data_IF_995284195213
#
_entry.id   IF_995284195213
#
_cell.length_a   1.000
_cell.length_b   1.000
_cell.length_c   1.000
_cell.angle_alpha   90.00
_cell.angle_beta   90.00
_cell.angle_gamma   90.00
#
_symmetry.space_group_name_H-M   'P 1'
#
loop_
_entity.id
_entity.type
_entity.pdbx_description
1 polymer ?
#
# COMPACT_ATOMS: atom_id res chain seq x y z
N UNK A 1 -17.72 -69.38 13.99
CA UNK A 1 -18.74 -67.91 14.65
C UNK A 1 -17.65 -66.84 14.95
N UNK A 2 -17.13 -66.91 16.29
CA UNK A 2 -16.54 -66.19 17.16
C UNK A 2 -14.95 -65.32 15.95
N UNK A 3 -14.46 -66.49 15.26
CA UNK A 3 -13.40 -66.03 14.35
C UNK A 3 -13.96 -65.39 13.15
N UNK A 4 -14.91 -64.99 12.91
CA UNK A 4 -15.84 -64.36 11.89
C UNK A 4 -15.31 -62.87 12.29
N UNK A 5 -15.78 -62.88 13.52
CA UNK A 5 -15.97 -61.36 14.13
C UNK A 5 -14.49 -60.63 14.40
N UNK A 6 -13.64 -61.43 15.07
CA UNK A 6 -12.39 -60.77 14.65
C UNK A 6 -11.62 -60.63 13.32
N UNK A 7 -12.16 -61.01 12.36
CA UNK A 7 -11.67 -60.78 10.87
C UNK A 7 -12.08 -59.87 10.78
N UNK A 8 -13.36 -59.10 10.89
CA UNK A 8 -14.46 -57.79 10.46
C UNK A 8 -13.77 -57.15 11.35
N UNK A 9 -13.23 -57.18 12.61
CA UNK A 9 -13.33 -55.65 13.72
C UNK A 9 -11.30 -55.47 12.79
N UNK A 10 -10.48 -56.60 12.60
CA UNK A 10 -9.67 -56.09 11.88
C UNK A 10 -9.36 -55.06 10.51
N UNK A 11 -9.94 -55.45 10.16
CA UNK A 11 -10.37 -55.17 8.31
C UNK A 11 -11.48 -53.39 8.36
N UNK A 12 -12.10 -53.20 9.88
CA UNK A 12 -12.46 -51.63 10.12
C UNK A 12 -11.31 -51.15 11.08
N UNK A 13 -10.45 -51.66 11.58
CA UNK A 13 -9.61 -50.83 11.96
C UNK A 13 -8.10 -50.04 11.20
N UNK A 14 -7.93 -51.20 9.83
CA UNK A 14 -7.34 -50.56 8.84
C UNK A 14 -7.51 -49.93 7.62
N UNK A 15 -8.96 -49.26 7.64
CA UNK A 15 -9.71 -48.29 7.07
C UNK A 15 -9.56 -46.80 7.64
N UNK A 16 -9.61 -47.00 9.29
CA UNK A 16 -9.63 -45.60 9.65
C UNK A 16 -8.37 -45.04 10.00
N UNK A 17 -7.20 -45.15 9.31
CA UNK A 17 -5.80 -44.25 9.13
C UNK A 17 -5.51 -43.27 7.81
N UNK A 18 -6.63 -43.77 6.77
CA UNK A 18 -5.59 -43.30 5.48
C UNK A 18 -6.53 -41.28 5.66
N UNK A 19 -7.29 -40.91 6.93
CA UNK A 19 -7.80 -39.94 6.35
C UNK A 19 -7.04 -38.33 6.37
N UNK A 20 -5.76 -38.50 6.71
CA UNK A 20 -4.72 -37.22 7.28
C UNK A 20 -3.79 -37.31 6.58
N UNK A 21 -3.59 -37.85 5.10
CA UNK A 21 -2.76 -37.91 4.14
C UNK A 21 -2.96 -37.02 3.09
N UNK A 22 -3.74 -36.31 2.35
CA UNK A 22 -3.66 -35.75 1.16
C UNK A 22 -3.60 -34.18 1.32
N UNK A 23 -3.09 -33.70 1.50
CA UNK A 23 -2.72 -32.01 2.03
C UNK A 23 -1.85 -31.50 1.14
N UNK A 24 -0.75 -32.49 1.00
CA UNK A 24 0.80 -32.19 0.49
C UNK A 24 0.83 -31.80 -0.71
N UNK A 25 -0.53 -31.68 -2.13
CA UNK A 25 -0.29 -31.11 -3.24
C UNK A 25 -1.55 -30.28 -3.38
N UNK A 26 -2.57 -29.97 -2.49
CA UNK A 26 -3.71 -29.13 -3.18
C UNK A 26 -3.35 -28.20 -3.42
N UNK A 27 -4.41 -26.99 -4.68
CA UNK A 27 -3.46 -26.15 -4.76
C UNK A 27 -4.66 -25.35 -3.95
N UNK A 28 -3.92 -24.45 -2.97
CA UNK A 28 -5.31 -23.21 -2.57
C UNK A 28 -6.36 -22.67 -2.94
N UNK A 29 -7.69 -23.37 -3.26
CA UNK A 29 -8.86 -22.05 -4.29
C UNK A 29 -9.54 -21.46 -4.04
N UNK A 30 -9.41 -21.54 -2.14
CA UNK A 30 -10.26 -20.16 -1.37
C UNK A 30 -9.13 -20.85 0.20
N UNK A 31 -9.30 -19.51 0.66
CA UNK A 31 -8.98 -19.79 2.19
C UNK A 31 -10.16 -19.99 2.81
N UNK A 32 -10.20 -20.20 4.28
CA UNK A 32 -11.06 -20.05 5.24
C UNK A 32 -10.67 -19.67 6.50
N UNK A 33 -12.42 -18.62 7.24
CA UNK A 33 -11.09 -18.11 7.95
C UNK A 33 -10.74 -18.94 9.55
N UNK A 34 -11.13 -19.83 9.24
CA UNK A 34 -10.65 -20.89 10.95
C UNK A 34 -9.30 -21.54 10.41
N UNK A 35 -8.75 -21.55 9.49
CA UNK A 35 -7.32 -22.29 8.32
C UNK A 35 -7.19 -21.41 8.10
N UNK A 36 -7.32 -19.67 8.33
CA UNK A 36 -6.29 -18.66 7.02
C UNK A 36 -4.90 -18.71 8.08
N UNK A 37 -4.43 -18.57 8.67
CA UNK A 37 -2.97 -18.42 9.13
C UNK A 37 -2.23 -19.94 8.82
N UNK A 38 -2.62 -20.94 8.94
CA UNK A 38 -1.82 -22.18 8.12
C UNK A 38 -1.82 -22.29 6.71
N UNK A 39 -3.41 -21.87 6.03
CA UNK A 39 -3.42 -22.02 4.41
C UNK A 39 -2.47 -20.83 3.44
N UNK A 40 -2.54 -19.62 4.34
CA UNK A 40 -1.71 -18.76 3.84
C UNK A 40 -0.52 -18.61 3.79
N UNK A 41 0.26 -19.30 5.09
CA UNK A 41 1.64 -19.90 5.26
C UNK A 41 2.09 -20.56 4.06
N UNK A 42 1.38 -22.22 4.08
CA UNK A 42 1.13 -23.36 3.09
C UNK A 42 1.38 -22.42 1.91
N UNK A 43 0.17 -21.49 1.01
CA UNK A 43 0.19 -21.05 0.08
C UNK A 43 1.80 -20.34 -0.40
N UNK A 44 2.28 -19.62 0.62
CA UNK A 44 3.40 -18.66 0.68
C UNK A 44 4.96 -19.91 -0.03
N UNK A 45 4.84 -20.59 0.83
CA UNK A 45 6.19 -21.67 1.25
C UNK A 45 6.28 -22.32 -0.07
N UNK A 46 4.80 -22.68 -0.82
CA UNK A 46 4.73 -23.18 -2.14
C UNK A 46 5.34 -22.47 -3.09
N UNK A 47 5.54 -21.27 -3.03
CA UNK A 47 6.27 -20.35 -4.26
C UNK A 47 7.67 -19.97 -3.84
N UNK A 48 8.04 -19.44 -2.52
CA UNK A 48 9.17 -19.32 -1.90
C UNK A 48 9.56 -20.24 -0.42
N UNK A 49 10.17 -21.43 -0.50
CA UNK A 49 10.06 -21.93 0.83
C UNK A 49 10.77 -21.13 1.83
N UNK A 50 11.56 -21.02 2.61
CA UNK A 50 11.99 -20.44 3.46
C UNK A 50 11.88 -18.32 3.49
N UNK A 51 11.15 -17.76 2.61
CA UNK A 51 10.74 -16.51 2.71
C UNK A 51 9.34 -16.49 3.12
N UNK A 52 8.41 -17.48 2.50
CA UNK A 52 6.99 -17.75 2.74
C UNK A 52 6.99 -18.33 4.30
N UNK A 53 8.11 -19.35 4.35
CA UNK A 53 7.78 -19.28 6.00
C UNK A 53 7.86 -19.10 6.80
N UNK A 54 9.20 -17.76 6.52
CA UNK A 54 9.25 -16.68 7.86
C UNK A 54 7.88 -15.76 7.77
N UNK A 55 7.54 -15.35 6.76
CA UNK A 55 6.26 -14.41 6.76
C UNK A 55 5.18 -14.60 7.23
N UNK A 56 4.83 -16.69 6.52
CA UNK A 56 3.59 -16.93 7.41
C UNK A 56 3.95 -17.15 8.60
N UNK A 57 4.79 -16.82 9.13
CA UNK A 57 4.86 -17.54 11.30
C UNK A 57 4.90 -16.21 11.41
N UNK A 58 5.16 -15.09 10.85
CA UNK A 58 5.62 -13.73 11.75
C UNK A 58 3.46 -13.46 11.39
N UNK A 59 3.23 -13.76 10.68
CA UNK A 59 1.40 -13.38 10.50
C UNK A 59 0.82 -14.64 11.42
N UNK A 60 1.08 -15.45 11.23
CA UNK A 60 0.31 -16.44 12.56
C UNK A 60 0.44 -16.23 14.16
N UNK A 61 1.87 -15.74 14.33
CA UNK A 61 1.42 -14.92 15.65
C UNK A 61 0.79 -13.94 15.69
N UNK A 62 1.24 -12.83 14.70
CA UNK A 62 0.01 -11.47 14.92
C UNK A 62 -1.46 -12.24 15.05
N UNK A 63 -2.03 -12.98 14.07
CA UNK A 63 -3.30 -13.64 13.78
C UNK A 63 -4.32 -13.40 14.75
N UNK A 64 -3.12 -13.93 16.13
CA UNK A 64 -4.30 -14.13 17.15
C UNK A 64 -4.04 -12.92 18.08
N UNK A 65 -4.22 -11.62 17.86
CA UNK A 65 -4.23 -10.34 18.31
C UNK A 65 -5.21 -9.80 17.46
N UNK A 66 -5.41 -10.68 16.18
CA UNK A 66 -6.68 -9.73 15.28
C UNK A 66 -7.98 -9.71 16.34
N UNK A 67 -8.89 -8.53 16.29
CA UNK A 67 -9.85 -9.02 16.27
C UNK A 67 -11.02 -9.52 15.01
N UNK A 68 -11.99 -10.40 15.71
CA UNK A 68 -13.08 -10.83 14.49
C UNK A 68 -13.36 -10.23 13.15
N UNK A 69 -13.72 -8.97 13.46
CA UNK A 69 -14.55 -7.99 12.36
C UNK A 69 -12.40 -7.69 11.37
N UNK A 70 -11.84 -7.79 11.77
CA UNK A 70 -10.66 -7.63 11.44
C UNK A 70 -9.97 -9.00 10.28
N UNK A 71 -10.08 -9.72 11.13
CA UNK A 71 -9.44 -11.61 10.37
C UNK A 71 -10.93 -11.66 9.42
N UNK A 72 -11.87 -11.21 9.49
CA UNK A 72 -13.01 -11.71 8.30
C UNK A 72 -12.71 -10.85 7.14
N UNK A 73 -12.45 -9.26 7.39
CA UNK A 73 -12.02 -8.52 6.58
C UNK A 73 -10.43 -8.74 5.69
N UNK A 74 -9.34 -9.48 6.54
CA UNK A 74 -8.56 -9.91 5.89
C UNK A 74 -8.73 -11.52 4.99
N UNK A 75 -9.55 -12.04 5.30
CA UNK A 75 -9.85 -13.10 4.48
C UNK A 75 -10.88 -13.39 3.50
N UNK A 76 -11.62 -12.30 3.57
CA UNK A 76 -12.53 -11.45 2.34
C UNK A 76 -11.28 -10.93 1.31
N UNK A 77 -10.51 -9.93 1.39
CA UNK A 77 -9.64 -9.34 0.64
C UNK A 77 -8.81 -10.73 -0.13
N UNK A 78 -7.97 -11.54 0.94
CA UNK A 78 -7.20 -12.52 0.39
C UNK A 78 -7.99 -13.15 -0.47
N UNK A 79 -9.09 -13.69 -0.22
CA UNK A 79 -9.73 -14.39 -1.40
C UNK A 79 -10.65 -13.60 -2.34
N UNK A 80 -10.36 -12.86 -2.39
CA UNK A 80 -10.45 -11.21 -3.71
C UNK A 80 -9.24 -11.29 -4.64
N UNK A 81 -8.14 -11.39 -3.59
CA UNK A 81 -6.68 -11.64 -4.48
C UNK A 81 -6.41 -12.76 -5.10
N UNK A 82 -7.08 -14.00 -4.38
CA UNK A 82 -7.17 -15.05 -4.97
C UNK A 82 -7.77 -15.61 -6.23
N UNK A 83 -8.83 -14.81 -6.32
CA UNK A 83 -10.10 -15.26 -7.41
C UNK A 83 -9.24 -14.41 -8.69
N UNK A 84 -8.33 -13.26 -8.20
CA UNK A 84 -7.72 -12.26 -9.35
C UNK A 84 -6.36 -12.95 -9.94
N UNK A 85 -5.50 -13.86 -9.18
CA UNK A 85 -5.06 -14.89 -9.66
C UNK A 85 -3.54 -13.57 -9.18
N UNK A 86 -3.48 -13.28 -8.18
CA UNK A 86 -2.50 -12.35 -7.50
C UNK A 86 -1.47 -13.46 -6.81
N UNK A 87 0.06 -13.20 -7.37
CA UNK A 87 1.33 -13.91 -7.08
C UNK A 87 1.37 -13.96 -5.39
N UNK A 88 1.80 -15.25 -4.94
CA UNK A 88 2.30 -15.39 -3.61
C UNK A 88 3.54 -14.21 -3.01
N UNK A 89 4.03 -13.93 -4.31
CA UNK A 89 5.39 -12.80 -4.09
C UNK A 89 5.01 -11.97 -5.54
N UNK A 90 4.90 -10.75 -5.01
CA UNK A 90 5.33 -10.25 -4.10
C UNK A 90 3.95 -9.86 -3.27
N UNK A 91 2.63 -10.17 -3.51
CA UNK A 91 1.73 -9.12 -3.47
C UNK A 91 0.73 -9.82 -2.32
N UNK A 92 1.08 -11.29 -2.18
CA UNK A 92 0.36 -11.78 -0.47
C UNK A 92 1.17 -11.37 0.96
N UNK A 93 2.68 -11.44 0.61
CA UNK A 93 3.94 -10.79 1.15
C UNK A 93 3.48 -9.28 1.43
N UNK A 94 3.54 -8.54 0.74
CA UNK A 94 3.03 -7.09 1.05
C UNK A 94 2.06 -7.15 1.61
N UNK A 95 0.62 -7.46 1.04
CA UNK A 95 -0.49 -7.64 1.82
C UNK A 95 -0.27 -8.13 3.44
N UNK A 96 0.09 -8.91 3.59
CA UNK A 96 0.11 -9.46 5.05
C UNK A 96 1.18 -8.50 5.89
N UNK A 97 2.34 -8.41 5.30
CA UNK A 97 3.25 -7.12 6.10
C UNK A 97 2.74 -5.85 6.37
N UNK A 98 1.54 -5.53 5.42
CA UNK A 98 0.84 -4.39 5.92
C UNK A 98 -0.51 -4.21 6.73
N UNK A 99 -1.01 -5.20 6.83
CA UNK A 99 -2.21 -5.62 7.85
C UNK A 99 -1.74 -5.61 9.56
N UNK A 100 -0.46 -6.26 8.89
CA UNK A 100 0.38 -6.07 10.75
C UNK A 100 1.20 -5.00 11.00
N UNK A 101 1.13 -4.25 9.98
CA UNK A 101 1.71 -3.04 10.47
C UNK A 101 1.30 -1.92 10.19
N UNK A 102 0.29 -1.32 9.53
CA UNK A 102 -0.81 -0.70 9.88
C UNK A 102 -1.50 -0.15 10.63
N UNK A 103 -2.87 -1.24 11.51
CA UNK A 103 -3.25 -1.27 12.30
C UNK A 103 -2.17 -0.61 14.05
N UNK A 104 -1.04 -0.72 13.80
CA UNK A 104 0.04 -0.53 14.58
C UNK A 104 0.74 0.74 14.42
N UNK A 105 1.05 1.65 13.47
CA UNK A 105 1.47 2.74 13.14
C UNK A 105 0.22 3.50 12.94
N UNK A 106 -0.42 3.08 12.91
CA UNK A 106 -2.19 3.76 11.72
C UNK A 106 -3.56 3.48 12.39
N UNK A 107 -3.75 3.22 13.39
CA UNK A 107 -4.93 2.71 13.98
C UNK A 107 -6.62 3.12 13.12
N UNK A 108 -6.38 4.04 12.78
CA UNK A 108 -7.47 4.89 12.20
C UNK A 108 -7.50 4.82 10.67
N UNK A 109 -6.66 4.14 10.18
CA UNK A 109 -6.14 4.03 8.96
C UNK A 109 -6.57 2.58 8.32
N UNK A 110 -6.87 1.67 8.77
CA UNK A 110 -6.82 0.55 8.74
C UNK A 110 -8.02 -0.05 7.66
N UNK A 111 -9.31 0.45 8.36
CA UNK A 111 -10.60 -0.05 8.12
C UNK A 111 -10.62 0.75 6.98
N UNK A 112 -10.68 1.98 6.52
CA UNK A 112 -10.33 3.03 5.24
C UNK A 112 -9.89 2.42 4.11
N UNK A 113 -8.71 1.56 5.05
CA UNK A 113 -7.58 1.30 3.51
C UNK A 113 -7.76 -0.14 3.10
N UNK A 114 -8.27 -1.20 4.10
CA UNK A 114 -9.05 -2.55 3.20
C UNK A 114 -10.07 -2.05 3.05
N UNK A 115 -11.11 -1.70 3.10
CA UNK A 115 -12.03 -1.15 1.60
C UNK A 115 -11.69 -0.20 0.80
N UNK A 116 -10.76 0.21 0.87
CA UNK A 116 -10.04 0.92 -0.32
C UNK A 116 -9.34 -0.17 -1.45
N UNK A 117 -8.73 -1.29 -0.67
CA UNK A 117 -7.99 -2.28 -1.61
C UNK A 117 -9.29 -2.95 -1.97
N UNK A 118 -10.64 -3.49 -1.27
CA UNK A 118 -11.58 -4.08 -1.71
C UNK A 118 -12.29 -3.66 -2.90
N UNK A 119 -12.11 -1.97 -3.19
CA UNK A 119 -12.68 -0.99 -3.95
C UNK A 119 -11.63 -1.78 -5.03
N UNK A 120 -10.55 -1.56 -4.44
CA UNK A 120 -9.80 -1.55 -6.39
C UNK A 120 -10.06 -3.08 -6.24
N UNK A 121 -10.09 -3.76 -6.12
CA UNK A 121 -10.03 -5.28 -6.37
C UNK A 121 -11.39 -6.01 -7.21
N UNK A 122 -12.42 -5.30 -6.49
CA UNK A 122 -13.58 -5.22 -7.22
C UNK A 122 -14.37 -4.40 -8.72
N UNK A 123 -13.73 -3.03 -8.21
CA UNK A 123 -14.36 -2.17 -9.14
C UNK A 123 -13.22 -1.38 -10.24
N UNK A 124 -12.24 -1.59 -9.91
CA UNK A 124 -10.78 -0.68 -10.35
C UNK A 124 -10.06 -1.89 -11.33
N UNK A 125 -10.03 -3.22 -11.17
CA UNK A 125 -9.36 -4.03 -11.83
C UNK A 125 -7.76 -3.92 -10.50
N UNK A 126 -7.21 -5.27 -11.30
CA UNK A 126 -6.02 -6.25 -10.26
C UNK A 126 -5.06 -5.46 -10.67
N UNK A 127 -4.50 -4.87 -11.92
CA UNK A 127 -3.46 -3.74 -11.82
C UNK A 127 -3.92 -2.74 -11.05
N UNK A 128 -4.66 -2.08 -10.47
CA UNK A 128 -5.08 -0.78 -9.49
C UNK A 128 -5.24 -1.21 -7.80
N UNK A 129 -5.54 -2.41 -8.05
CA UNK A 129 -5.30 -3.26 -6.52
C UNK A 129 -3.54 -3.66 -6.25
N UNK A 130 -2.99 -4.22 -7.01
CA UNK A 130 -1.39 -4.02 -7.20
C UNK A 130 -0.94 -2.86 -6.57
N UNK A 131 -1.00 -1.83 -7.72
CA UNK A 131 -0.37 -0.28 -7.45
C UNK A 131 -0.66 -0.03 -6.56
N UNK A 132 -2.17 0.06 -5.37
CA UNK A 132 -2.58 0.47 -4.37
C UNK A 132 -1.43 -0.18 -3.03
N UNK A 133 -1.73 -1.37 -3.11
CA UNK A 133 -0.94 -2.73 -2.34
C UNK A 133 0.61 -1.81 -2.32
N UNK A 134 1.45 -2.13 -3.62
CA UNK A 134 2.45 -1.55 -3.73
C UNK A 134 3.20 0.07 -3.19
N UNK A 135 2.07 0.90 -3.41
CA UNK A 135 1.98 2.06 -2.97
C UNK A 135 2.05 2.31 -1.26
N UNK A 136 0.88 1.32 -0.77
CA UNK A 136 1.02 1.57 0.48
C UNK A 136 2.31 0.63 1.56
N UNK A 137 3.03 -0.36 1.07
CA UNK A 137 4.11 -0.83 1.34
C UNK A 137 5.21 0.10 0.95
N UNK A 138 5.52 0.60 -0.08
CA UNK A 138 6.36 1.95 -0.34
C UNK A 138 6.16 2.90 0.94
N UNK A 139 5.13 3.05 1.45
CA UNK A 139 4.78 4.02 2.21
C UNK A 139 4.90 3.68 3.89
N UNK A 140 4.88 2.94 4.12
CA UNK A 140 5.20 2.15 5.32
C UNK A 140 6.02 1.50 5.47
N UNK A 141 7.25 0.98 4.58
CA UNK A 141 8.13 0.35 5.17
C UNK A 141 9.43 1.44 4.09
N UNK A 142 9.39 2.91 3.25
CA UNK A 142 10.30 2.89 2.57
C UNK A 142 10.06 4.20 2.44
N UNK A 143 9.43 5.29 3.40
CA UNK A 143 8.71 6.59 3.13
C UNK A 143 8.02 6.97 1.47
N UNK A 144 7.80 6.09 0.77
CA UNK A 144 7.20 6.39 -0.43
C UNK A 144 5.68 6.28 -0.55
N UNK A 145 5.66 7.97 -1.20
CA UNK A 145 4.31 8.09 -1.42
C UNK A 145 4.10 7.59 -2.72
N UNK A 146 4.46 7.82 -4.05
CA UNK A 146 4.37 6.88 -5.06
C UNK A 146 5.98 6.81 -6.09
N UNK A 147 5.44 5.76 -6.76
CA UNK A 147 6.63 5.17 -7.39
C UNK A 147 6.79 4.92 -8.47
N UNK A 148 6.93 4.64 -9.85
CA UNK A 148 7.11 4.07 -11.18
C UNK A 148 8.77 3.58 -11.32
N UNK A 149 9.05 3.42 -12.81
CA UNK A 149 10.17 2.53 -13.19
C UNK A 149 11.32 3.88 -12.86
N UNK A 150 10.81 5.26 -13.11
CA UNK A 150 11.41 6.21 -13.63
C UNK A 150 11.49 7.45 -12.45
N UNK A 151 10.32 7.35 -11.52
CA UNK A 151 9.89 8.33 -10.47
C UNK A 151 9.80 7.94 -9.23
N UNK A 152 10.06 8.32 -7.98
CA UNK A 152 9.96 8.12 -6.70
C UNK A 152 9.47 9.33 -6.01
N UNK A 153 8.14 9.65 -5.45
CA UNK A 153 8.07 10.57 -4.44
C UNK A 153 8.56 10.41 -3.47
N UNK A 154 9.08 10.47 -2.32
CA UNK A 154 9.42 10.45 -0.58
C UNK A 154 8.66 11.54 -0.01
N UNK A 155 8.25 10.97 0.90
CA UNK A 155 8.32 11.90 2.45
C UNK A 155 9.22 11.30 3.41
N UNK A 156 9.78 12.66 3.85
CA UNK A 156 10.22 12.49 5.36
C UNK A 156 9.26 12.16 6.89
N UNK A 157 7.69 12.26 6.66
CA UNK A 157 7.22 12.19 7.61
C UNK A 157 6.01 11.14 7.57
N UNK A 158 6.11 9.87 8.35
CA UNK A 158 5.74 9.12 8.56
C UNK A 158 3.83 9.24 9.21
N UNK A 159 3.60 10.95 9.45
CA UNK A 159 2.31 10.62 10.39
C UNK A 159 1.63 11.04 8.72
N UNK A 160 0.63 10.20 8.48
CA UNK A 160 -0.49 9.78 7.67
C UNK A 160 -1.89 9.19 8.09
N UNK A 161 -3.37 9.82 7.29
CA UNK A 161 -4.04 9.20 7.67
C UNK A 161 -4.81 8.48 6.58
N UNK A 162 -5.15 7.27 5.97
CA UNK A 162 -5.97 7.18 5.41
C UNK A 162 -7.90 6.97 5.55
N UNK A 163 -8.19 7.42 4.32
CA UNK A 163 -9.81 8.29 4.18
C UNK A 163 -10.48 7.20 3.16
N UNK A 164 -11.91 6.51 3.26
CA UNK A 164 -12.78 5.87 2.27
C UNK A 164 -14.34 6.41 2.61
N UNK A 165 -14.37 7.39 1.44
CA UNK A 165 -15.54 7.58 1.57
C UNK A 165 -16.42 6.96 0.66
N UNK A 166 -17.53 6.10 0.97
CA UNK A 166 -18.19 5.42 0.22
C UNK A 166 -19.38 6.07 -0.46
N UNK A 167 -19.62 7.67 -0.25
CA UNK A 167 -20.37 8.14 -0.96
C UNK A 167 -19.85 8.63 -3.08
N UNK A 168 -18.54 8.42 -2.82
CA UNK A 168 -18.41 8.75 -3.80
C UNK A 168 -18.41 7.64 -4.76
N UNK A 169 -18.39 6.28 -4.01
CA UNK A 169 -18.63 4.96 -5.24
C UNK A 169 -19.61 4.83 -6.25
N UNK A 170 -20.57 5.82 -6.10
CA UNK A 170 -21.48 5.99 -7.10
C UNK A 170 -21.34 7.37 -7.64
N UNK A 171 -20.59 8.51 -7.30
CA UNK A 171 -20.09 9.24 -7.77
C UNK A 171 -19.79 9.17 -9.24
N UNK A 172 -20.12 10.56 -9.98
CA UNK A 172 -19.45 10.80 -11.47
C UNK A 172 -18.22 10.78 -12.14
N UNK A 173 -17.83 10.08 -12.66
CA UNK A 173 -16.67 9.75 -13.18
C UNK A 173 -15.55 10.86 -12.52
N UNK A 174 -15.65 12.18 -12.73
CA UNK A 174 -15.20 13.20 -12.06
C UNK A 174 -14.74 13.21 -10.64
N UNK A 175 -15.56 13.04 -10.13
CA UNK A 175 -15.13 13.16 -8.58
C UNK A 175 -15.37 11.76 -7.85
N UNK A 176 -15.18 10.65 -8.48
CA UNK A 176 -14.88 8.97 -8.21
C UNK A 176 -13.13 9.02 -7.70
N UNK A 177 -12.38 9.67 -7.96
CA UNK A 177 -10.65 9.85 -7.33
C UNK A 177 -11.04 10.13 -5.79
N UNK A 178 -11.82 11.07 -5.18
CA UNK A 178 -12.16 11.47 -3.92
C UNK A 178 -12.88 10.09 -2.68
N UNK A 179 -12.87 9.04 -3.35
CA UNK A 179 -13.01 7.94 -2.77
C UNK A 179 -12.29 7.34 -1.98
N UNK A 180 -10.73 7.74 -2.37
CA UNK A 180 -10.08 6.98 -1.74
C UNK A 180 -8.57 8.33 -1.14
N UNK A 181 -8.65 8.51 -0.27
CA UNK A 181 -7.58 9.95 -0.03
C UNK A 181 -6.42 9.29 1.20
N UNK A 182 -4.78 10.07 1.19
CA UNK A 182 -4.22 9.95 2.15
C UNK A 182 -4.09 11.40 2.58
N UNK A 183 -4.64 11.58 3.95
CA UNK A 183 -3.89 13.10 4.18
C UNK A 183 -2.24 12.76 5.13
N UNK A 184 -1.69 14.14 4.64
CA UNK A 184 -0.40 13.85 5.14
C UNK A 184 -0.01 15.07 6.09
N UNK A 185 -0.08 15.12 7.01
CA UNK A 185 0.45 16.75 8.11
C UNK A 185 1.81 16.82 7.30
N UNK A 186 2.45 17.72 8.07
CA UNK A 186 3.84 18.51 7.46
C UNK A 186 4.57 17.48 6.98
N UNK A 187 5.49 17.57 6.00
CA UNK A 187 6.58 17.21 5.46
C UNK A 187 7.22 17.18 4.14
N UNK A 188 8.62 16.81 4.21
CA UNK A 188 9.51 17.25 3.16
C UNK A 188 9.10 16.31 2.25
N UNK A 189 8.65 16.82 0.98
CA UNK A 189 8.20 16.00 -0.42
C UNK A 189 9.29 15.68 -1.61
N UNK A 190 9.82 14.68 -1.66
CA UNK A 190 11.13 14.71 -2.06
C UNK A 190 10.67 13.65 -3.19
N UNK A 191 10.99 14.26 -4.83
CA UNK A 191 10.85 13.88 -6.29
C UNK A 191 12.05 13.04 -6.42
N UNK A 192 12.48 11.81 -7.01
CA UNK A 192 13.63 11.33 -7.24
C UNK A 192 13.14 11.35 -8.85
N UNK A 193 14.34 11.72 -9.74
CA UNK A 193 14.25 10.79 -10.61
C UNK A 193 15.28 11.09 -11.94
N UNK A 194 15.79 10.21 -12.87
CA UNK A 194 16.73 10.34 -13.52
C UNK A 194 18.29 10.46 -13.07
N UNK A 195 18.45 10.35 -11.76
CA UNK A 195 20.04 10.41 -10.99
C UNK A 195 20.08 12.12 -10.39
N UNK A 196 18.91 12.82 -10.84
CA UNK A 196 18.40 14.35 -9.95
C UNK A 196 17.22 14.17 -9.23
N UNK A 197 16.88 15.54 -8.21
CA UNK A 197 15.96 15.28 -7.56
C UNK A 197 15.25 16.60 -7.28
N UNK A 198 14.21 16.73 -6.78
CA UNK A 198 13.16 18.06 -6.32
C UNK A 198 12.49 18.01 -4.98
N UNK A 199 13.09 19.33 -4.04
CA UNK A 199 12.51 18.89 -3.14
C UNK A 199 11.42 20.48 -2.87
N UNK A 200 10.46 19.91 -2.17
CA UNK A 200 9.40 20.56 -1.35
C UNK A 200 9.47 20.60 0.20
N UNK A 201 9.81 21.65 0.79
CA UNK A 201 9.95 21.61 2.43
C UNK A 201 8.74 21.99 2.56
N UNK A 202 8.61 21.12 4.26
CA UNK A 202 7.48 21.48 5.01
C UNK A 202 6.00 21.81 4.29
N UNK A 203 5.91 21.27 3.24
CA UNK A 203 4.47 20.74 2.74
C UNK A 203 3.46 20.30 3.47
N UNK A 204 2.42 20.18 3.72
CA UNK A 204 1.12 19.56 4.08
C UNK A 204 0.11 19.02 2.87
N UNK A 205 -0.76 17.73 3.06
CA UNK A 205 -1.78 17.96 2.22
C UNK A 205 -2.43 16.57 1.72
N UNK A 206 -2.97 16.39 0.72
CA UNK A 206 -3.70 15.14 0.47
C UNK A 206 -3.05 14.62 -0.83
N UNK A 207 -3.33 12.90 -0.69
CA UNK A 207 -2.56 12.29 -2.18
C UNK A 207 -3.82 11.60 -2.21
N UNK A 208 -4.30 11.31 -3.53
CA UNK A 208 -5.53 10.86 -4.44
C UNK A 208 -5.00 9.75 -4.94
N UNK A 209 -4.77 8.33 -4.60
CA UNK A 209 -4.12 7.19 -5.14
C UNK A 209 -4.75 6.73 -6.96
N UNK A 210 -6.10 7.17 -6.68
CA UNK A 210 -7.08 6.87 -8.25
C UNK A 210 -6.47 7.53 -9.23
N UNK A 211 -6.35 8.81 -8.90
CA UNK A 211 -5.87 9.83 -9.98
C UNK A 211 -4.24 10.65 -9.85
N UNK A 212 -3.90 9.53 -8.68
CA UNK A 212 -2.51 10.07 -8.34
C UNK A 212 -1.55 11.53 -8.37
N UNK A 213 -2.92 12.31 -8.07
CA UNK A 213 -2.55 13.81 -7.66
C UNK A 213 -2.29 13.97 -6.53
N UNK A 214 -1.50 15.01 -5.86
CA UNK A 214 -1.09 15.50 -4.66
C UNK A 214 -1.88 16.94 -4.66
N UNK A 215 -2.23 17.03 -3.07
CA UNK A 215 -3.34 18.54 -3.49
C UNK A 215 -2.36 19.20 -2.46
N UNK A 216 -1.49 20.20 -2.17
CA UNK A 216 -0.54 20.39 -1.56
C UNK A 216 -0.97 21.68 -0.95
N UNK A 217 -0.55 22.22 0.98
CA UNK A 217 -1.06 23.47 1.02
C UNK A 217 0.38 23.86 1.70
N UNK A 218 1.16 25.24 1.30
CA UNK A 218 2.10 25.45 2.00
C UNK A 218 3.13 25.13 1.19
N UNK A 219 4.49 25.37 2.09
CA UNK A 219 5.76 24.53 2.20
C UNK A 219 6.88 25.97 1.50
N UNK A 220 8.32 25.33 1.16
CA UNK A 220 9.01 25.94 0.41
C UNK A 220 9.90 25.24 -0.55
N UNK A 221 10.53 26.18 -1.82
CA UNK A 221 11.57 25.69 -2.83
C UNK A 221 12.70 26.44 -2.84
N UNK A 222 13.72 25.88 -2.71
CA UNK A 222 14.89 26.07 -2.62
C UNK A 222 15.94 26.07 -3.96
N UNK A 223 16.82 26.70 -4.00
CA UNK A 223 18.27 26.51 -5.35
C UNK A 223 19.45 26.15 -4.34
N UNK A 224 19.64 25.48 -3.25
CA UNK A 224 20.62 24.84 -2.89
C UNK A 224 21.23 23.55 -3.38
N UNK A 225 20.34 23.11 -4.26
CA UNK A 225 21.42 22.42 -5.58
C UNK A 225 22.54 23.29 -6.02
N UNK A 226 22.12 24.81 -6.48
CA UNK A 226 22.97 25.29 -7.29
C UNK A 226 24.16 25.78 -6.57
N UNK A 227 23.76 26.02 -5.33
CA UNK A 227 24.76 26.57 -4.39
C UNK A 227 24.06 27.92 -3.53
N UNK A 228 22.84 28.28 -3.65
CA UNK A 228 21.87 29.24 -2.76
C UNK A 228 21.67 28.86 -1.25
N UNK A 229 21.87 29.67 -0.78
CA UNK A 229 21.13 29.46 0.49
C UNK A 229 19.78 29.52 0.34
N UNK A 230 18.93 28.64 1.02
CA UNK A 230 17.66 28.64 1.80
C UNK A 230 16.96 29.98 1.65
N UNK A 231 17.83 30.73 2.63
CA UNK A 231 17.01 31.98 2.94
C UNK A 231 17.28 33.27 1.63
N UNK A 232 18.09 32.76 0.59
CA UNK A 232 18.39 34.20 -0.24
C UNK A 232 17.42 33.74 -1.54
N UNK A 233 17.76 33.02 -1.86
CA UNK A 233 16.47 32.23 -3.28
C UNK A 233 15.84 30.79 -3.22
N UNK A 234 14.43 31.31 -2.97
CA UNK A 234 13.13 30.26 -2.35
C UNK A 234 12.41 31.22 -3.02
N UNK A 235 11.07 29.86 -2.89
CA UNK A 235 9.42 30.26 -3.01
C UNK A 235 8.54 29.66 -2.32
N UNK A 236 8.01 31.07 -1.62
CA UNK A 236 7.25 30.10 -0.72
C UNK A 236 5.32 29.40 -1.57
N UNK A 237 5.28 28.30 -1.37
CA UNK A 237 4.76 28.00 -1.99
C UNK A 237 2.72 28.11 -1.09
N UNK A 238 1.62 28.28 -2.50
CA UNK A 238 0.41 28.52 -1.83
C UNK A 238 -0.28 27.97 -1.29
N UNK A 239 -1.29 28.01 0.04
CA UNK A 239 -2.66 27.31 0.30
C UNK A 239 -2.99 26.55 -0.29
N UNK A 240 -3.01 26.43 -1.83
CA UNK A 240 -3.23 25.09 -2.62
C UNK A 240 -2.70 25.38 -3.73
N UNK A 241 -1.95 24.05 -4.33
CA UNK A 241 -1.37 23.53 -5.08
C UNK A 241 -1.72 21.85 -5.50
N UNK A 242 -1.20 21.42 -6.69
CA UNK A 242 -1.47 20.62 -7.07
C UNK A 242 -0.29 19.97 -7.85
N UNK A 243 0.04 18.75 -7.59
CA UNK A 243 1.32 18.15 -8.12
C UNK A 243 0.37 16.85 -8.94
N UNK A 244 0.77 16.58 -10.12
CA UNK A 244 0.87 15.21 -10.17
C UNK A 244 2.03 14.14 -10.54
N UNK A 245 1.85 13.39 -9.79
CA UNK A 245 2.99 12.25 -8.95
C UNK A 245 3.96 11.17 -9.83
N UNK A 246 2.74 11.38 -11.02
CA UNK A 246 3.23 10.90 -12.32
C UNK A 246 4.49 11.28 -12.99
N UNK A 247 5.01 13.10 -12.95
CA UNK A 247 5.63 13.49 -13.74
C UNK A 247 6.98 13.76 -12.29
N UNK A 248 8.24 13.88 -12.82
CA UNK A 248 9.16 14.80 -12.24
C UNK A 248 9.31 16.22 -12.28
N UNK A 249 8.85 16.96 -12.90
CA UNK A 249 8.41 18.06 -13.12
C UNK A 249 6.75 18.56 -12.83
N UNK A 250 6.78 19.85 -12.08
CA UNK A 250 5.59 20.52 -11.87
C UNK A 250 5.33 21.64 -12.42
N UNK A 251 4.53 22.78 -12.20
CA UNK A 251 4.22 23.68 -12.46
C UNK A 251 3.31 24.20 -11.51
N UNK A 252 3.50 25.34 -10.94
CA UNK A 252 2.82 26.07 -9.76
C UNK A 252 2.26 27.65 -10.39
N UNK A 253 0.90 28.36 -10.24
CA UNK A 253 0.84 29.51 -10.31
C UNK A 253 0.81 30.37 -9.30
N UNK A 254 0.98 31.91 -9.69
CA UNK A 254 1.08 32.84 -8.82
C UNK A 254 1.73 32.85 -7.66
N UNK A 255 2.88 32.48 -7.84
CA UNK A 255 4.26 32.13 -7.04
C UNK A 255 5.28 33.24 -7.26
N UNK A 256 5.91 33.89 -6.24
CA UNK A 256 6.97 34.65 -6.54
C UNK A 256 8.20 34.38 -6.45
N UNK A 257 9.02 34.57 -6.99
CA UNK A 257 10.67 34.51 -6.22
C UNK A 257 11.38 35.09 -5.44
N UNK A 258 11.42 34.93 -4.87
CA UNK A 258 12.51 35.54 -3.96
C UNK A 258 14.27 35.36 -4.05
N UNK A 259 14.43 36.28 -4.33
CA UNK A 259 16.10 36.19 -4.28
C UNK A 259 16.76 37.70 -3.78
N UNK A 260 17.55 37.50 -2.83
CA UNK A 260 18.06 38.35 -2.16
C UNK A 260 19.51 38.49 -2.92
N UNK A 261 19.98 37.81 -3.99
CA UNK A 261 21.16 38.49 -4.76
C UNK A 261 21.00 39.39 -6.03
N UNK A 262 19.67 39.37 -6.33
CA UNK A 262 19.24 39.93 -7.49
C UNK A 262 18.18 41.29 -7.27
N UNK A 263 18.92 42.80 -7.04
CA UNK A 263 18.67 43.62 -7.72
C UNK A 263 18.06 44.31 -9.03
N UNK A 264 17.87 42.54 -10.08
CA UNK A 264 17.80 43.14 -11.43
C UNK A 264 17.00 42.37 -11.98
N UNK A 265 15.73 43.10 -12.87
CA UNK A 265 14.55 42.85 -12.88
C UNK A 265 14.04 41.64 -14.27
N UNK A 266 14.55 40.13 -14.03
CA UNK A 266 14.26 39.26 -15.29
C UNK A 266 15.11 37.89 -14.77
N UNK A 267 14.08 36.63 -14.73
CA UNK A 267 14.84 35.69 -14.60
C UNK A 267 14.00 34.49 -15.30
N UNK A 268 14.48 34.35 -16.55
CA UNK A 268 13.61 33.30 -17.61
C UNK A 268 14.15 31.61 -16.56
N UNK A 269 13.14 31.67 -16.85
CA UNK A 269 12.97 29.78 -16.33
C UNK A 269 13.93 28.99 -18.10
N UNK A 270 14.58 28.19 -17.80
CA UNK A 270 15.16 26.87 -18.41
C UNK A 270 14.66 25.84 -17.97
N UNK A 271 14.08 25.05 -19.08
CA UNK A 271 13.95 23.62 -18.78
C UNK A 271 14.70 22.60 -19.33
#
# INVERSE_FOLDING_TARGET
MKKFYIILFLIFCCFSHSSFSQRKNQKITKFTPLGFPEEITFFLQKSKKKDGKKIGEKFAKSWIDFVTEDQDSIVVVANKMLSKRMKAFPYFEKFLMIVMELPQAHSDSYIPWISSLDYFLSDKGVNSAKFFINMTYGLLFENSVFESSSIKWKSNSKNFVFSYNKKYRKSKRKEKYKLVKLDFGSMDLVCHSRGDSSKIYNTKGSYFPINKLFYGRGGKVTWERVGFSMEDVFVDLPDSFKLDLTKSSYKIKNVSLTNKHSSLSEILFLQ
#
